data_IF_631094734403
#
_entry.id   IF_631094734403
#
_cell.length_a   1.000
_cell.length_b   1.000
_cell.length_c   1.000
_cell.angle_alpha   90.00
_cell.angle_beta   90.00
_cell.angle_gamma   90.00
#
_symmetry.space_group_name_H-M   'P 1'
#
loop_
_entity.id
_entity.type
_entity.pdbx_description
1 polymer ?
#
# COMPACT_ATOMS: atom_id res chain seq x y z
N UNK A 1 -2.10 21.08 -23.29
CA UNK A 1 -3.35 19.25 -23.49
C UNK A 1 -4.23 19.80 -22.24
N UNK A 2 -5.26 19.15 -22.78
CA UNK A 2 -6.85 19.75 -21.67
C UNK A 2 -7.86 18.75 -21.96
N UNK A 3 -7.36 17.51 -21.26
CA UNK A 3 -8.51 16.45 -20.87
C UNK A 3 -9.43 16.66 -20.84
N UNK A 4 -10.78 16.16 -21.44
CA UNK A 4 -11.74 15.88 -21.04
C UNK A 4 -12.63 16.04 -19.59
N UNK A 5 -13.81 16.23 -19.55
CA UNK A 5 -14.38 15.93 -17.83
C UNK A 5 -14.60 14.58 -17.90
N UNK A 6 -15.24 13.93 -18.99
CA UNK A 6 -15.45 12.49 -19.11
C UNK A 6 -14.41 11.40 -18.73
N UNK A 7 -13.34 12.13 -19.39
CA UNK A 7 -11.91 10.86 -19.01
C UNK A 7 -11.62 11.49 -17.24
N UNK A 8 -11.67 12.80 -17.15
CA UNK A 8 -10.91 12.43 -15.63
C UNK A 8 -12.31 12.02 -14.73
N UNK A 9 -13.22 12.13 -15.12
CA UNK A 9 -14.35 11.44 -13.84
C UNK A 9 -13.78 9.94 -14.27
N UNK A 10 -14.04 9.09 -15.12
CA UNK A 10 -13.36 7.50 -14.98
C UNK A 10 -12.24 7.52 -14.81
N UNK A 11 -11.25 8.57 -14.68
CA UNK A 11 -10.42 7.88 -14.26
C UNK A 11 -10.15 8.12 -12.48
N UNK A 12 -10.70 9.26 -12.25
CA UNK A 12 -10.44 9.33 -10.16
C UNK A 12 -11.82 7.36 -10.22
N UNK A 13 -12.66 7.63 -10.76
CA UNK A 13 -13.44 6.43 -10.18
C UNK A 13 -12.66 5.03 -10.07
N UNK A 14 -11.34 5.29 -11.17
CA UNK A 14 -10.69 3.97 -11.33
C UNK A 14 -9.68 3.80 -10.04
N UNK A 15 -9.38 4.90 -10.03
CA UNK A 15 -8.28 5.59 -8.98
C UNK A 15 -8.86 5.22 -7.61
N UNK A 16 -10.03 5.17 -7.14
CA UNK A 16 -10.69 5.02 -6.02
C UNK A 16 -11.27 3.75 -5.87
N UNK A 17 -11.72 3.15 -7.29
CA UNK A 17 -11.82 1.51 -6.95
C UNK A 17 -10.76 0.57 -6.45
N UNK A 18 -9.28 1.53 -7.35
CA UNK A 18 -8.30 0.42 -7.16
C UNK A 18 -7.52 0.50 -5.96
N UNK A 19 -7.47 1.50 -5.03
CA UNK A 19 -7.24 2.07 -3.71
C UNK A 19 -8.38 1.37 -2.69
N UNK A 20 -9.61 0.97 -2.90
CA UNK A 20 -10.41 0.63 -2.33
C UNK A 20 -10.26 -1.48 -2.37
N UNK A 21 -9.77 -1.58 -3.10
CA UNK A 21 -9.56 -3.21 -3.70
C UNK A 21 -7.71 -3.35 -2.97
N UNK A 22 -7.02 -2.63 -2.74
CA UNK A 22 -6.21 -2.74 -2.40
C UNK A 22 -5.82 -2.54 -0.80
N UNK A 23 -7.14 -1.79 -0.03
CA UNK A 23 -7.68 -1.70 1.32
C UNK A 23 -7.94 -3.26 2.01
N UNK A 24 -8.87 -3.44 1.11
CA UNK A 24 -10.32 -4.67 1.53
C UNK A 24 -8.98 -5.94 1.23
N UNK A 25 -8.24 -6.29 0.25
CA UNK A 25 -7.42 -7.77 -0.23
C UNK A 25 -6.09 -7.20 1.15
N UNK A 26 -5.64 -6.49 1.19
CA UNK A 26 -4.65 -6.11 2.65
C UNK A 26 -5.08 -6.34 3.44
N UNK A 27 -6.51 -6.11 4.03
CA UNK A 27 -6.59 -6.46 5.75
C UNK A 27 -7.82 -8.04 5.24
N UNK A 28 -7.74 -8.59 4.45
CA UNK A 28 -7.81 -10.34 5.07
C UNK A 28 -6.96 -10.62 4.60
N UNK A 29 -6.03 -10.68 3.80
CA UNK A 29 -4.82 -11.33 3.60
C UNK A 29 -3.86 -11.20 5.09
N UNK A 30 -4.07 -9.99 5.62
CA UNK A 30 -3.24 -9.86 6.83
C UNK A 30 -4.10 -10.90 8.28
N UNK A 31 -5.32 -10.80 7.95
CA UNK A 31 -6.17 -11.25 8.92
C UNK A 31 -5.79 -13.22 8.70
N UNK A 32 -5.73 -13.61 7.82
CA UNK A 32 -5.52 -14.81 7.20
C UNK A 32 -4.56 -15.43 7.59
N UNK A 33 -3.35 -14.48 7.49
CA UNK A 33 -1.68 -15.06 7.72
C UNK A 33 -1.85 -15.30 9.27
N UNK A 34 -2.43 -13.97 10.23
CA UNK A 34 -2.52 -13.98 11.26
C UNK A 34 -2.74 -15.33 12.28
N UNK A 35 -4.73 -16.03 11.71
CA UNK A 35 -4.91 -17.02 12.01
C UNK A 35 -3.95 -18.09 11.65
N UNK A 36 -3.29 -18.06 10.85
CA UNK A 36 -2.74 -19.68 10.23
C UNK A 36 -1.50 -19.47 11.56
N UNK A 37 -0.88 -18.59 11.25
CA UNK A 37 0.32 -18.39 12.34
C UNK A 37 -0.19 -18.94 13.89
N UNK A 38 -1.22 -18.59 14.25
CA UNK A 38 -1.91 -18.50 15.81
C UNK A 38 -2.05 -20.18 15.70
N UNK A 39 -2.68 -20.84 14.88
CA UNK A 39 -2.65 -22.20 14.62
C UNK A 39 -2.22 -23.21 14.55
N UNK A 40 -1.26 -22.76 13.49
CA UNK A 40 -0.08 -23.71 12.37
C UNK A 40 1.27 -24.10 12.84
N UNK A 41 1.67 -23.36 13.70
CA UNK A 41 3.17 -23.00 13.84
C UNK A 41 3.72 -23.17 14.88
N UNK A 42 4.80 -23.93 14.94
CA UNK A 42 5.92 -24.68 15.93
C UNK A 42 6.00 -23.54 16.95
N UNK A 43 5.87 -23.63 18.55
CA UNK A 43 6.42 -22.47 19.31
C UNK A 43 8.11 -22.12 19.31
N UNK A 44 8.44 -21.87 17.86
CA UNK A 44 9.42 -20.67 17.90
C UNK A 44 9.37 -19.19 17.95
N UNK A 45 10.15 -18.86 18.74
CA UNK A 45 10.35 -17.75 19.48
C UNK A 45 9.94 -16.61 17.99
N UNK A 46 8.44 -16.11 17.91
CA UNK A 46 8.21 -15.11 16.62
C UNK A 46 9.66 -13.98 16.44
N UNK A 47 10.33 -14.30 14.87
CA UNK A 47 11.21 -12.95 14.35
C UNK A 47 10.51 -11.90 15.23
N UNK A 48 11.42 -11.35 15.85
CA UNK A 48 10.83 -10.38 16.68
C UNK A 48 10.49 -9.01 15.45
N UNK A 49 8.82 -8.72 15.44
CA UNK A 49 8.58 -8.13 13.94
C UNK A 49 9.15 -6.51 14.38
N UNK A 50 10.28 -6.31 13.13
CA UNK A 50 10.61 -5.36 13.16
C UNK A 50 9.50 -4.32 12.46
N UNK A 51 9.69 -3.27 13.83
CA UNK A 51 8.47 -2.49 13.62
C UNK A 51 8.69 -1.38 12.70
N UNK A 52 8.66 -1.26 11.51
CA UNK A 52 8.62 -0.17 10.26
C UNK A 52 7.57 1.16 10.32
N UNK A 53 7.88 1.87 11.26
CA UNK A 53 7.03 3.10 11.19
C UNK A 53 7.61 4.08 10.11
N UNK A 54 6.43 4.85 9.51
CA UNK A 54 6.59 5.50 8.26
C UNK A 54 6.22 6.80 8.70
N UNK A 55 6.41 7.38 10.04
CA UNK A 55 5.93 8.39 10.77
C UNK A 55 6.86 9.35 10.37
N UNK A 56 7.54 9.80 9.32
CA UNK A 56 8.45 10.77 8.84
C UNK A 56 8.59 10.68 7.17
N UNK A 57 9.28 11.90 7.09
CA UNK A 57 9.51 11.90 5.03
C UNK A 57 10.20 10.27 4.81
N UNK A 58 9.32 9.29 3.80
CA UNK A 58 10.02 8.87 3.10
C UNK A 58 9.74 8.84 1.73
N UNK A 59 10.76 8.05 1.08
CA UNK A 59 10.71 7.64 -0.54
C UNK A 59 10.00 6.36 -0.51
N UNK A 60 9.01 6.39 -2.00
CA UNK A 60 8.24 4.97 -2.06
C UNK A 60 8.39 4.55 -4.19
N UNK A 61 8.30 3.76 -4.15
CA UNK A 61 8.11 3.04 -5.75
C UNK A 61 7.29 1.74 -5.64
N UNK A 62 6.55 2.01 -6.50
CA UNK A 62 5.49 0.65 -7.09
C UNK A 62 6.37 0.27 -8.42
N UNK A 63 6.24 -0.77 -8.11
CA UNK A 63 7.27 -1.87 -9.23
C UNK A 63 6.86 -2.77 -9.65
N UNK A 64 6.73 -3.09 -11.26
CA UNK A 64 6.49 -4.38 -11.76
C UNK A 64 7.37 -5.38 -10.59
N UNK A 65 6.80 -6.60 -10.33
CA UNK A 65 7.81 -7.51 -9.63
C UNK A 65 8.97 -8.18 -10.92
N UNK A 66 7.96 -8.43 -12.12
CA UNK A 66 8.62 -9.75 -13.03
C UNK A 66 9.61 -9.41 -13.60
N UNK A 67 9.64 -7.78 -13.99
CA UNK A 67 9.90 -7.25 -15.41
C UNK A 67 11.34 -6.07 -14.22
N UNK A 68 10.77 -5.84 -13.08
CA UNK A 68 11.78 -5.02 -12.24
C UNK A 68 11.28 -3.69 -12.93
N UNK A 69 10.33 -3.16 -13.32
CA UNK A 69 9.89 -2.23 -14.32
C UNK A 69 9.31 -1.18 -13.14
N UNK A 70 9.95 -0.08 -12.67
CA UNK A 70 9.01 1.30 -11.86
C UNK A 70 7.85 1.49 -12.55
N UNK A 71 6.72 1.66 -12.13
CA UNK A 71 5.67 2.22 -12.90
C UNK A 71 5.60 3.58 -12.03
N UNK A 72 5.93 3.61 -10.40
CA UNK A 72 5.71 4.99 -10.08
C UNK A 72 6.76 5.40 -8.82
N UNK A 73 7.09 6.54 -8.74
CA UNK A 73 8.04 6.71 -8.11
C UNK A 73 8.02 8.49 -6.94
N UNK A 74 8.48 8.33 -6.19
CA UNK A 74 8.02 9.61 -4.93
C UNK A 74 8.58 9.82 -3.46
N UNK A 75 8.45 10.81 -3.66
CA UNK A 75 8.41 11.12 -1.44
C UNK A 75 7.44 11.31 -1.50
N UNK A 76 6.83 10.68 -0.29
CA UNK A 76 5.85 11.40 0.74
C UNK A 76 6.70 12.49 1.94
N UNK A 77 6.33 13.34 1.47
CA UNK A 77 6.32 14.47 2.51
C UNK A 77 5.33 14.88 3.80
N UNK A 78 5.28 14.59 4.63
CA UNK A 78 4.09 14.93 5.65
C UNK A 78 3.45 16.67 5.69
N UNK A 79 2.56 16.93 4.98
CA UNK A 79 2.30 18.37 4.61
C UNK A 79 2.66 19.23 6.31
N UNK A 80 2.89 20.46 6.33
CA UNK A 80 2.84 21.24 7.30
C UNK A 80 1.70 21.30 7.89
N UNK A 81 1.51 21.15 9.04
CA UNK A 81 0.07 21.36 10.18
C UNK A 81 0.43 22.95 9.77
N UNK A 82 -0.62 23.85 9.22
CA UNK A 82 -0.94 25.33 9.33
C UNK A 82 -1.51 25.15 10.47
N UNK A 83 -0.84 25.77 11.35
CA UNK A 83 -1.60 26.81 12.81
C UNK A 83 -2.33 27.57 12.31
#
# INVERSE_FOLDING_TARGET
>A
MRFSPVFTQKLQFLIILFSLLASTMGSEAAAATAVIITHHGPSLPPPQPIEFKADRPFLFFIRESRQNIVLFSGKFISPPINS
#
